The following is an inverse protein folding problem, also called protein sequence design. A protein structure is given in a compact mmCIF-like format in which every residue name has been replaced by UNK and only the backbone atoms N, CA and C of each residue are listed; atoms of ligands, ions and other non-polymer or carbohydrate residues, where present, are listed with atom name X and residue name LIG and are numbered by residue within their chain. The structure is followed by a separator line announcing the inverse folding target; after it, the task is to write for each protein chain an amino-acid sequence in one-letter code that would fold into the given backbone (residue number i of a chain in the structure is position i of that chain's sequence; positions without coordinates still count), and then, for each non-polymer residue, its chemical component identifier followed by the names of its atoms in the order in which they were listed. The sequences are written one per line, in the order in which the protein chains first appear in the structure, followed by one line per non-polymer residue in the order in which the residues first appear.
data_IF_629664215703
#
_entry.id   IF_629664215703
#
_cell.length_a   1.000
_cell.length_b   1.000
_cell.length_c   1.000
_cell.angle_alpha   90.00
_cell.angle_beta   90.00
_cell.angle_gamma   90.00
#
_symmetry.space_group_name_H-M   'P 1'
#
loop_
_entity.id
_entity.type
_entity.pdbx_description
1 polymer ?
#
# COMPACT_ATOMS: atom_id res chain seq x y z
N UNK A 1 -8.30 -23.97 -4.26
CA UNK A 1 -7.68 -23.42 -3.00
C UNK A 1 -7.99 -22.34 -2.33
N UNK A 2 -8.93 -21.91 -1.82
CA UNK A 2 -9.64 -20.24 -1.44
C UNK A 2 -8.51 -19.99 -0.64
N UNK A 3 -7.59 -20.41 -0.26
CA UNK A 3 -6.49 -19.42 0.38
C UNK A 3 -5.70 -18.37 -0.41
N UNK A 4 -5.43 -18.61 -1.69
CA UNK A 4 -4.96 -18.27 -2.74
C UNK A 4 -5.61 -16.69 -3.25
N UNK A 5 -6.90 -17.28 -3.51
CA UNK A 5 -7.67 -16.70 -3.84
C UNK A 5 -8.50 -15.24 -2.97
N UNK A 6 -8.47 -15.77 -1.78
CA UNK A 6 -8.59 -14.82 -0.83
C UNK A 6 -6.95 -13.58 -0.39
N UNK A 7 -6.43 -14.09 -0.40
CA UNK A 7 -4.91 -13.50 -0.63
C UNK A 7 -4.71 -12.54 -1.10
N UNK A 8 -5.19 -12.81 -3.23
CA UNK A 8 -4.99 -12.04 -3.79
C UNK A 8 -6.47 -11.29 -3.90
N UNK A 9 -7.30 -11.54 -3.45
CA UNK A 9 -8.70 -10.57 -3.39
C UNK A 9 -8.06 -9.85 -1.94
N UNK A 10 -7.68 -9.77 -0.96
CA UNK A 10 -7.23 -8.61 0.07
C UNK A 10 -6.25 -7.96 -0.67
N UNK A 11 -5.21 -8.48 -1.06
CA UNK A 11 -3.81 -7.58 -1.64
C UNK A 11 -4.30 -6.67 -2.81
N UNK A 12 -5.20 -6.85 -3.43
CA UNK A 12 -5.92 -5.90 -4.57
C UNK A 12 -6.79 -4.97 -3.99
N UNK A 13 -7.40 -5.28 -3.08
CA UNK A 13 -8.22 -4.26 -2.27
C UNK A 13 -6.84 -3.02 -1.48
N UNK A 14 -6.01 -3.42 -1.05
CA UNK A 14 -5.17 -3.03 -0.64
C UNK A 14 -4.65 -1.99 -1.60
N UNK A 15 -4.25 -2.76 -2.58
CA UNK A 15 -3.51 -2.17 -3.61
C UNK A 15 -4.55 -0.80 -4.19
N UNK A 16 -5.78 -1.12 -4.55
CA UNK A 16 -6.79 -0.67 -5.00
C UNK A 16 -6.43 0.63 -4.06
N UNK A 17 -7.11 0.75 -2.72
CA UNK A 17 -7.07 1.90 -1.72
C UNK A 17 -5.82 2.96 -1.70
N UNK A 18 -4.73 2.31 -1.86
CA UNK A 18 -3.13 2.93 -2.23
C UNK A 18 -2.73 3.83 -3.42
N UNK A 19 -3.65 2.86 -4.60
CA UNK A 19 -3.42 4.05 -5.62
C UNK A 19 -4.39 5.18 -5.67
N UNK A 20 -5.56 4.66 -4.84
CA UNK A 20 -7.17 6.17 -5.17
C UNK A 20 -6.40 7.04 -4.08
N UNK A 21 -5.71 6.81 -2.98
CA UNK A 21 -5.22 8.22 -2.04
C UNK A 21 -3.80 8.68 -2.92
N UNK A 22 -2.98 7.68 -3.59
CA UNK A 22 -1.96 8.83 -4.07
C UNK A 22 -2.32 9.72 -5.34
N UNK A 23 -3.63 9.20 -5.91
CA UNK A 23 -4.35 10.13 -7.16
C UNK A 23 -5.14 11.04 -6.54
N UNK A 24 -5.55 10.62 -5.12
CA UNK A 24 -5.86 12.35 -4.66
C UNK A 24 -4.49 13.16 -4.12
N UNK A 25 -3.76 12.78 -3.30
CA UNK A 25 -2.50 13.14 -2.58
C UNK A 25 -1.96 14.04 -3.74
N UNK A 26 -1.55 13.19 -5.11
CA UNK A 26 -0.89 14.14 -6.27
C UNK A 26 -2.27 15.16 -6.54
N UNK A 27 -3.59 15.26 -6.86
CA UNK A 27 -4.36 15.82 -6.95
C UNK A 27 -3.77 17.15 -5.98
N UNK A 28 -4.27 16.81 -4.84
CA UNK A 28 -4.14 17.80 -3.67
C UNK A 28 -2.90 18.77 -3.65
N UNK A 29 -1.78 18.49 -3.94
CA UNK A 29 -0.63 18.84 -4.16
C UNK A 29 -0.23 19.77 -5.52
N UNK A 30 -1.09 19.13 -6.28
CA UNK A 30 -0.86 20.34 -7.29
C UNK A 30 -2.21 21.43 -7.46
N UNK A 31 -3.20 21.38 -7.19
CA UNK A 31 -4.46 21.96 -6.81
C UNK A 31 -4.20 22.67 -5.24
N UNK A 32 -3.70 22.24 -4.45
CA UNK A 32 -3.81 22.94 -3.15
C UNK A 32 -3.11 24.43 -2.87
N UNK A 33 -2.98 25.22 -2.37
CA UNK A 33 -2.87 26.26 -2.31
C UNK A 33 -1.59 26.23 -0.93
N UNK A 34 -0.06 27.50 -0.85
CA UNK A 34 1.07 27.10 -0.34
C UNK A 34 0.61 26.05 0.98
N UNK A 35 0.12 26.91 1.66
CA UNK A 35 -0.29 26.01 2.83
C UNK A 35 -0.78 24.78 3.17
N UNK A 36 -1.38 24.26 2.43
CA UNK A 36 -1.50 22.74 2.51
C UNK A 36 -0.31 22.03 1.83
N UNK A 37 0.61 22.68 0.92
CA UNK A 37 2.00 21.93 -0.12
C UNK A 37 2.44 21.21 0.59
N UNK A 38 3.58 21.83 2.07
CA UNK A 38 4.35 20.95 2.91
C UNK A 38 3.31 20.01 3.39
N UNK A 39 1.91 19.97 4.18
CA UNK A 39 1.27 18.76 4.19
C UNK A 39 1.04 17.65 3.65
N UNK A 40 0.44 18.01 2.26
CA UNK A 40 1.08 16.66 1.49
C UNK A 40 1.83 16.51 1.03
N UNK A 41 2.92 17.12 0.64
CA UNK A 41 4.51 16.94 0.78
C UNK A 41 4.64 15.24 1.41
N UNK A 42 4.34 16.40 2.94
CA UNK A 42 4.46 14.72 4.25
C UNK A 42 3.84 13.41 3.94
N UNK A 43 2.36 14.21 3.49
CA UNK A 43 1.45 12.92 3.06
C UNK A 43 1.89 12.28 2.05
N UNK A 44 2.29 12.41 0.87
CA UNK A 44 3.07 11.81 -0.01
C UNK A 44 3.64 10.50 0.19
N UNK A 45 5.28 11.56 1.08
CA UNK A 45 6.55 10.81 1.81
C UNK A 45 5.48 9.79 2.48
N UNK A 46 5.06 10.09 3.41
CA UNK A 46 4.45 9.05 4.63
C UNK A 46 3.20 8.25 3.61
N UNK A 47 2.38 8.00 2.55
CA UNK A 47 2.08 7.15 2.21
C UNK A 47 2.66 6.04 1.07
N UNK A 48 4.25 6.85 0.48
CA UNK A 48 4.98 6.08 -0.45
C UNK A 48 5.85 4.84 1.00
N UNK A 49 6.07 5.69 2.11
CA UNK A 49 6.76 4.39 2.78
C UNK A 49 5.85 3.56 3.72
N UNK A 50 4.73 3.82 3.83
CA UNK A 50 3.39 3.30 4.37
C UNK A 50 3.19 2.09 3.29
N UNK A 51 2.72 2.56 1.60
CA UNK A 51 2.66 1.83 0.63
C UNK A 51 3.51 0.55 0.22
N UNK A 52 4.65 1.38 0.42
CA UNK A 52 5.76 -0.40 0.79
C UNK A 52 6.30 -0.57 1.53
N UNK A 53 5.97 -0.36 2.42
CA UNK A 53 5.99 -1.07 3.72
C UNK A 53 4.48 -2.19 3.84
N UNK A 54 4.04 -1.91 3.87
CA UNK A 54 2.86 -2.63 3.79
C UNK A 54 2.62 -3.78 2.55
N UNK A 55 3.14 -3.36 0.99
CA UNK A 55 2.86 -4.30 -0.05
C UNK A 55 4.28 -5.11 -0.05
N UNK A 56 5.10 -4.48 0.09
CA UNK A 56 6.61 -5.58 0.38
C UNK A 56 6.84 -6.31 1.56
N UNK A 57 6.46 -5.92 2.60
CA UNK A 57 6.93 -6.60 3.71
C UNK A 57 5.66 -7.31 3.63
N UNK A 58 4.58 -6.85 4.10
CA UNK A 58 3.44 -8.31 4.70
C UNK A 58 3.11 -9.07 3.38
N UNK A 59 3.57 -8.97 2.24
CA UNK A 59 3.85 -10.32 0.90
C UNK A 59 5.23 -11.23 1.16
N UNK A 60 6.05 -10.66 1.58
CA UNK A 60 7.30 -10.86 1.63
C UNK A 60 7.06 -12.12 3.15
N UNK A 61 6.16 -11.67 4.02
CA UNK A 61 6.15 -12.03 5.63
C UNK A 61 5.39 -13.48 4.87
N UNK A 62 3.80 -12.86 4.13
CA UNK A 62 2.93 -14.13 4.06
C UNK A 62 3.46 -15.20 3.13
N UNK A 63 4.85 -14.91 2.31
CA UNK A 63 5.41 -16.09 1.65
C UNK A 63 6.41 -17.04 2.20
N UNK A 64 7.19 -15.96 2.99
CA UNK A 64 7.88 -16.45 4.41
C UNK A 64 7.23 -17.69 5.22
N UNK A 65 6.38 -17.19 5.51
CA UNK A 65 5.19 -17.75 6.37
C UNK A 65 4.86 -19.01 5.79
N UNK A 66 4.28 -19.28 4.53
CA UNK A 66 3.65 -20.28 3.57
C UNK A 66 4.70 -21.62 3.32
N UNK A 67 5.93 -20.77 3.12
CA UNK A 67 7.15 -21.49 3.12
C UNK A 67 7.48 -22.73 4.46
N UNK A 68 7.21 -21.82 5.65
CA UNK A 68 7.57 -22.62 6.91
C UNK A 68 6.38 -23.50 6.76
N UNK A 69 5.53 -23.30 6.89
CA UNK A 69 3.80 -24.38 6.84
C UNK A 69 4.36 -24.84 5.96
N UNK A 70 4.76 -25.40 4.62
CA UNK A 70 5.08 -26.64 3.42
C UNK A 70 6.46 -27.11 4.18
N UNK A 71 6.98 -26.61 4.93
CA UNK A 71 7.89 -27.13 5.72
C UNK A 71 7.93 -28.49 6.72
N UNK A 72 6.70 -28.60 7.48
CA UNK A 72 6.25 -29.18 7.77
C UNK A 72 5.28 -30.50 7.58
#
# INVERSE_FOLDING_TARGET
NVVNHSIDQTLARSINTVLTVVICAAALYIFGGESIRHFTLALIIGLIFGAYSSIFIASQIWVSWREADLKR
#
